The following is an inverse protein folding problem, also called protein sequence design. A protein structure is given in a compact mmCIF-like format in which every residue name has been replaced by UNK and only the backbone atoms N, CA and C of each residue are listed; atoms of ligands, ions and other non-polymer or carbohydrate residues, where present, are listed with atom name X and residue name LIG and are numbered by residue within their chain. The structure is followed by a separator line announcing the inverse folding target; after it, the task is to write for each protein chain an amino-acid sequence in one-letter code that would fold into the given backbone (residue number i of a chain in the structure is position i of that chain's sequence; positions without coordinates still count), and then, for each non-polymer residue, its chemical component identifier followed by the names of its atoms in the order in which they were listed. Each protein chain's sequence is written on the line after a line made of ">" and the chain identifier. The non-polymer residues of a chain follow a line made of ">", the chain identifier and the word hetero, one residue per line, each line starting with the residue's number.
data_IF_374252861258
#
_entry.id   IF_374252861258
#
_cell.length_a   1.000
_cell.length_b   1.000
_cell.length_c   1.000
_cell.angle_alpha   90.00
_cell.angle_beta   90.00
_cell.angle_gamma   90.00
#
_symmetry.space_group_name_H-M   'P 1'
#
loop_
_entity.id
_entity.type
_entity.pdbx_description
1 polymer ?
#
# COMPACT_ATOMS: atom_id res chain seq x y z
N UNK A 1 0.42 16.09 6.79
CA UNK A 1 -0.03 16.93 5.49
C UNK A 1 -0.58 16.26 4.72
N UNK A 2 -2.56 16.42 5.28
CA UNK A 2 -3.12 14.91 4.72
C UNK A 2 -3.24 14.93 2.93
N UNK A 3 -2.34 14.61 2.35
CA UNK A 3 -2.66 15.03 1.03
C UNK A 3 -3.27 14.11 -0.02
N UNK A 4 -4.18 13.25 0.54
CA UNK A 4 -5.58 12.73 0.13
C UNK A 4 -6.85 13.37 0.12
N UNK A 5 -7.30 14.65 1.04
CA UNK A 5 -8.11 15.34 1.52
C UNK A 5 -8.63 16.00 0.00
N UNK A 6 -9.58 15.51 0.06
CA UNK A 6 -10.57 16.63 -0.93
C UNK A 6 -10.68 16.10 -2.32
N UNK A 7 -10.51 14.99 -2.41
CA UNK A 7 -10.49 14.23 -4.11
C UNK A 7 -10.55 12.79 -3.89
N UNK A 8 -10.96 12.20 -5.05
CA UNK A 8 -10.55 11.13 -4.79
C UNK A 8 -9.35 10.54 -5.16
N UNK A 9 -8.81 9.72 -4.21
CA UNK A 9 -7.36 9.22 -3.69
C UNK A 9 -6.41 8.74 -4.66
N UNK A 10 -7.20 8.22 -5.42
CA UNK A 10 -6.43 7.50 -6.88
C UNK A 10 -5.83 8.14 -7.99
N UNK A 11 -6.81 9.40 -8.06
CA UNK A 11 -6.68 10.51 -8.82
C UNK A 11 -5.62 11.70 -8.32
N UNK A 12 -5.90 12.10 -7.23
CA UNK A 12 -4.89 12.55 -6.55
C UNK A 12 -3.37 11.90 -6.82
N UNK A 13 -3.38 11.03 -6.12
CA UNK A 13 -1.91 9.74 -6.85
C UNK A 13 -1.44 10.03 -7.84
N UNK A 14 -2.52 9.71 -8.89
CA UNK A 14 -1.89 10.22 -10.39
C UNK A 14 -1.31 11.93 -10.91
N UNK A 15 -1.89 12.12 -9.80
CA UNK A 15 -1.94 13.58 -10.45
C UNK A 15 -0.31 14.03 -9.38
N UNK A 16 -0.17 13.16 -8.33
CA UNK A 16 1.15 13.65 -7.97
C UNK A 16 2.35 13.13 -8.68
N UNK A 17 2.27 12.02 -9.19
CA UNK A 17 3.21 11.36 -10.09
C UNK A 17 3.39 12.32 -11.28
N UNK A 18 2.83 12.58 -11.82
CA UNK A 18 2.99 13.70 -12.58
C UNK A 18 4.04 15.15 -12.15
N UNK A 19 3.94 14.78 -11.05
CA UNK A 19 4.83 16.10 -10.56
C UNK A 19 6.51 15.20 -10.17
N UNK A 20 6.23 14.57 -9.47
CA UNK A 20 7.22 13.66 -8.49
C UNK A 20 7.71 12.47 -9.13
N UNK A 21 7.17 11.52 -10.44
CA UNK A 21 7.94 10.56 -10.54
C UNK A 21 7.12 9.46 -10.61
N UNK A 22 7.04 8.32 -11.24
CA UNK A 22 6.56 7.03 -10.91
C UNK A 22 6.98 6.49 -9.53
N UNK A 23 7.56 6.88 -8.87
CA UNK A 23 7.95 6.18 -7.34
C UNK A 23 7.93 7.16 -6.69
N UNK A 24 7.31 7.56 -5.64
CA UNK A 24 7.04 8.66 -4.66
C UNK A 24 6.92 8.21 -3.66
N UNK A 25 8.08 9.06 -2.44
CA UNK A 25 7.80 8.98 -0.83
C UNK A 25 6.89 9.77 -0.81
N UNK A 26 5.78 9.21 -0.02
CA UNK A 26 4.38 10.48 0.83
C UNK A 26 4.38 9.98 2.44
N UNK A 27 4.32 10.90 3.15
CA UNK A 27 3.57 10.68 4.75
C UNK A 27 2.41 10.66 4.53
N UNK A 28 1.38 10.29 4.71
CA UNK A 28 0.03 9.73 4.57
C UNK A 28 -0.26 9.78 6.29
N UNK A 29 -0.79 10.96 7.07
CA UNK A 29 -0.74 10.72 8.05
C UNK A 29 0.74 10.82 9.14
N UNK A 30 0.41 9.84 9.41
CA UNK A 30 1.72 9.28 10.76
C UNK A 30 2.45 8.04 9.74
N UNK A 31 1.89 7.40 8.66
CA UNK A 31 2.53 6.43 7.98
C UNK A 31 3.35 6.55 7.07
N UNK A 32 4.54 6.68 6.64
CA UNK A 32 5.36 6.99 5.48
C UNK A 32 5.45 5.77 4.72
N UNK A 33 5.13 5.78 3.75
CA UNK A 33 4.85 5.08 2.71
C UNK A 33 5.43 5.34 1.25
N UNK A 34 5.76 4.90 0.52
CA UNK A 34 6.27 4.73 -0.86
C UNK A 34 5.00 4.24 -1.95
N UNK A 35 5.03 5.43 -2.74
CA UNK A 35 3.89 4.87 -4.10
C UNK A 35 4.66 4.72 -5.30
N UNK A 36 3.80 3.82 -5.98
CA UNK A 36 4.36 3.17 -7.30
C UNK A 36 2.73 3.05 -7.87
N UNK A 37 3.50 4.35 -9.39
CA UNK A 37 2.15 4.77 -10.13
C UNK A 37 2.29 3.88 -11.68
N UNK A 38 3.21 3.50 -12.19
CA UNK A 38 3.47 3.18 -13.46
C UNK A 38 2.69 1.39 -13.28
N UNK A 39 2.05 1.08 -14.51
CA UNK A 39 2.21 -0.47 -14.45
C UNK A 39 3.62 -1.11 -14.74
N UNK A 40 4.48 -0.52 -15.45
CA UNK A 40 5.65 -1.67 -15.22
C UNK A 40 6.57 -1.51 -13.48
N UNK A 41 6.09 -0.80 -12.69
CA UNK A 41 6.87 -0.61 -11.52
C UNK A 41 5.96 -1.96 -10.51
N UNK A 42 4.69 -1.68 -11.03
CA UNK A 42 3.59 -2.65 -10.51
C UNK A 42 3.54 -3.85 -10.62
N UNK A 43 4.47 -4.25 -12.11
CA UNK A 43 4.65 -5.34 -12.70
C UNK A 43 5.97 -6.40 -11.57
N UNK A 44 6.71 -5.09 -11.76
CA UNK A 44 7.99 -5.03 -10.67
C UNK A 44 7.41 -5.67 -9.01
N UNK A 45 6.91 -5.29 -8.53
CA UNK A 45 6.44 -4.86 -6.82
C UNK A 45 5.32 -6.07 -6.86
N UNK A 46 4.28 -6.69 -7.45
CA UNK A 46 3.28 -7.62 -7.49
C UNK A 46 3.43 -8.92 -7.97
N UNK A 47 4.83 -8.78 -8.92
CA UNK A 47 4.89 -10.17 -9.44
C UNK A 47 6.05 -10.78 -9.50
N UNK A 48 7.27 -9.47 -10.15
CA UNK A 48 8.66 -10.02 -10.32
C UNK A 48 9.27 -10.39 -8.74
N UNK A 49 8.53 -9.56 -7.77
CA UNK A 49 9.64 -9.46 -6.70
C UNK A 49 8.14 -9.24 -5.34
N UNK A 50 7.19 -10.55 -5.70
CA UNK A 50 5.87 -10.69 -5.02
C UNK A 50 6.34 -10.84 -3.60
N UNK A 51 7.19 -11.93 -3.67
CA UNK A 51 7.39 -12.60 -2.20
C UNK A 51 7.79 -11.33 -1.12
N UNK A 52 8.53 -10.42 -1.69
CA UNK A 52 9.21 -9.48 -0.81
C UNK A 52 8.27 -8.43 -0.29
N UNK A 53 7.20 -8.54 -0.57
CA UNK A 53 6.13 -7.38 -0.75
C UNK A 53 4.82 -7.81 -0.55
N UNK A 54 4.35 -9.56 0.08
CA UNK A 54 3.17 -10.16 0.14
C UNK A 54 2.93 -9.56 1.43
N UNK A 55 4.16 -9.48 2.41
CA UNK A 55 3.42 -9.25 3.82
C UNK A 55 2.68 -7.76 4.03
N UNK A 56 1.32 -8.10 4.73
CA UNK A 56 0.67 -6.72 5.26
C UNK A 56 1.02 -6.15 6.22
N UNK A 57 0.80 -4.88 6.55
CA UNK A 57 1.22 -4.31 7.43
C UNK A 57 0.34 -4.45 8.47
N UNK A 58 0.61 -4.41 10.03
CA UNK A 58 -0.34 -4.17 10.98
C UNK A 58 -1.50 -2.93 11.05
N UNK A 59 -2.68 -2.92 11.17
CA UNK A 59 -3.26 -2.40 10.83
C UNK A 59 -4.22 -2.27 12.16
N UNK A 60 -4.24 -1.56 13.15
CA UNK A 60 -5.23 -1.62 14.51
C UNK A 60 -6.84 -2.04 13.86
N UNK A 61 -7.16 -1.51 12.79
CA UNK A 61 -8.78 -1.37 12.76
C UNK A 61 -9.05 -2.98 12.11
N UNK A 62 -7.13 -3.92 11.62
CA UNK A 62 -7.62 -4.92 11.17
C UNK A 62 -7.63 -6.01 11.86
N UNK A 63 -6.57 -5.99 13.28
CA UNK A 63 -6.57 -6.04 14.87
C UNK A 63 -8.35 -6.34 15.30
N UNK A 64 -8.74 -5.16 15.14
CA UNK A 64 -9.57 -5.37 15.97
C UNK A 64 -11.17 -6.24 15.41
N UNK A 65 -11.34 -5.74 13.71
CA UNK A 65 -12.38 -6.25 13.15
C UNK A 65 -12.30 -7.79 12.70
N UNK A 66 -10.90 -8.03 12.13
CA UNK A 66 -10.44 -9.34 11.56
C UNK A 66 -9.98 -10.10 12.04
N UNK A 67 -10.13 -10.66 13.49
CA UNK A 67 -9.37 -11.86 14.49
C UNK A 67 -8.01 -11.63 14.53
N UNK A 68 -7.50 -10.24 14.78
CA UNK A 68 -6.36 -9.82 14.97
C UNK A 68 -5.46 -9.97 13.55
N UNK A 69 -5.89 -9.62 12.55
CA UNK A 69 -5.69 -9.60 11.18
C UNK A 69 -4.87 -10.93 10.63
N UNK A 70 -6.40 -12.24 11.05
CA UNK A 70 -5.62 -13.40 10.68
C UNK A 70 -7.09 -13.74 9.14
N UNK A 71 -7.45 -12.57 9.04
CA UNK A 71 -8.39 -13.09 7.42
C UNK A 71 -7.20 -13.41 6.49
N UNK A 72 -8.10 -13.62 5.35
CA UNK A 72 -7.55 -13.85 3.54
C UNK A 72 -6.94 -12.12 3.57
N UNK A 73 -7.24 -10.95 3.85
CA UNK A 73 -7.01 -10.18 3.61
C UNK A 73 -5.92 -9.13 3.84
N UNK A 74 -5.83 -9.32 5.31
CA UNK A 74 -5.38 -8.50 6.11
C UNK A 74 -4.01 -9.64 6.73
N UNK A 75 -3.74 -10.83 7.02
CA UNK A 75 -2.68 -11.89 7.40
C UNK A 75 -1.25 -11.10 6.74
N UNK A 76 -0.78 -11.18 7.89
CA UNK A 76 0.55 -11.20 6.97
C UNK A 76 1.13 -12.52 6.00
N UNK A 77 2.22 -12.80 5.36
CA UNK A 77 2.84 -13.19 4.57
C UNK A 77 3.37 -14.46 5.46
N UNK A 78 3.33 -15.92 5.40
CA UNK A 78 3.59 -16.67 5.80
C UNK A 78 3.10 -18.40 6.06
N UNK A 79 3.16 -18.94 6.44
CA UNK A 79 3.05 -20.36 6.55
C UNK A 79 1.62 -20.52 6.63
N UNK A 80 0.87 -19.97 7.53
CA UNK A 80 -0.56 -20.07 7.84
C UNK A 80 -1.21 -19.16 6.56
N UNK A 81 -0.60 -18.48 5.80
CA UNK A 81 -1.42 -17.34 4.70
C UNK A 81 -1.53 -18.23 3.37
N UNK A 82 -0.20 -19.31 3.27
CA UNK A 82 0.18 -19.55 1.96
C UNK A 82 -0.66 -20.98 2.21
#
# INVERSE_FOLDING_TARGET
>A
MFHLLGGLPHQVLRDLAKKYGPIMHLQLGEVSLVVVTSPDMAKQVLKTHDLAFASRPKLLAAEILFYNGTDIVFSPYGDYWR
#
